data_IF_215770815748
#
_entry.id   IF_215770815748
#
_cell.length_a   1.000
_cell.length_b   1.000
_cell.length_c   1.000
_cell.angle_alpha   90.00
_cell.angle_beta   90.00
_cell.angle_gamma   90.00
#
_symmetry.space_group_name_H-M   'P 1'
#
loop_
_entity.id
_entity.type
_entity.pdbx_description
1 polymer ?
#
# COMPACT_ATOMS: atom_id res chain seq x y z
N UNK A 1 105.10 15.87 3.63
CA UNK A 1 104.05 15.63 4.17
C UNK A 1 102.52 16.47 3.53
N UNK A 2 102.36 16.84 2.80
CA UNK A 2 101.52 17.49 2.45
C UNK A 2 100.56 16.01 1.27
N UNK A 3 101.02 15.37 0.39
CA UNK A 3 100.35 14.40 -0.43
C UNK A 3 99.71 13.61 0.27
N UNK A 4 99.77 13.13 1.68
CA UNK A 4 98.97 12.18 3.18
C UNK A 4 97.95 13.08 3.42
N UNK A 5 97.58 14.35 3.25
CA UNK A 5 97.12 15.32 3.46
C UNK A 5 95.75 15.11 2.39
N UNK A 6 96.20 15.41 0.83
CA UNK A 6 95.43 15.86 0.22
C UNK A 6 94.72 13.96 -0.31
N UNK A 7 95.19 13.04 0.33
CA UNK A 7 94.93 11.67 -0.30
C UNK A 7 93.45 11.21 1.35
N UNK A 8 93.83 11.80 2.00
CA UNK A 8 92.93 11.46 3.95
C UNK A 8 91.55 12.38 3.21
N UNK A 9 91.67 13.75 2.76
CA UNK A 9 90.71 14.63 2.22
C UNK A 9 89.80 14.00 1.20
N UNK A 10 90.55 13.52 -0.30
CA UNK A 10 89.69 12.86 -1.14
C UNK A 10 89.13 11.61 -0.62
N UNK A 11 89.50 10.78 0.36
CA UNK A 11 89.18 9.69 1.02
C UNK A 11 88.02 10.30 1.40
N UNK A 12 88.10 11.14 2.24
CA UNK A 12 86.47 11.98 2.84
C UNK A 12 85.44 12.41 2.19
N UNK A 13 85.63 13.15 1.34
CA UNK A 13 84.89 13.63 -0.13
C UNK A 13 84.02 12.04 -0.29
N UNK A 14 84.59 11.06 -0.88
CA UNK A 14 84.47 9.80 -1.57
C UNK A 14 83.35 9.24 -0.58
N UNK A 15 83.61 9.17 0.77
CA UNK A 15 83.10 8.53 1.80
C UNK A 15 81.76 8.96 1.89
N UNK A 16 81.46 10.93 1.70
CA UNK A 16 80.58 11.59 1.77
C UNK A 16 79.86 11.34 0.94
N UNK A 17 80.44 11.49 -0.54
CA UNK A 17 79.22 11.37 -1.81
C UNK A 17 78.82 9.87 -1.56
N UNK A 18 79.38 9.06 -1.39
CA UNK A 18 79.00 7.79 -1.30
C UNK A 18 77.50 7.93 -0.03
N UNK A 19 77.80 8.06 1.13
CA UNK A 19 76.54 8.78 1.90
C UNK A 19 75.58 9.40 1.73
N UNK A 20 75.99 10.51 0.40
CA UNK A 20 74.93 11.09 0.26
C UNK A 20 73.95 10.29 -1.07
N UNK A 21 74.63 9.53 -2.03
CA UNK A 21 73.95 8.89 -2.92
C UNK A 21 72.98 7.83 -2.14
N UNK A 22 73.64 7.03 -1.12
CA UNK A 22 72.09 6.39 -0.25
C UNK A 22 71.39 6.63 0.44
N UNK A 23 71.07 8.03 1.04
CA UNK A 23 70.51 8.85 1.45
C UNK A 23 69.56 9.63 1.05
N UNK A 24 69.88 10.13 -0.54
CA UNK A 24 69.48 10.54 -1.77
C UNK A 24 68.29 9.15 -2.26
N UNK A 25 69.16 8.02 -2.49
CA UNK A 25 68.59 6.74 -2.69
C UNK A 25 67.12 6.28 -1.72
N UNK A 26 67.33 6.11 -0.19
CA UNK A 26 66.28 5.99 0.28
C UNK A 26 65.26 7.04 0.54
N UNK A 27 65.64 8.45 0.21
CA UNK A 27 64.39 9.27 0.58
C UNK A 27 63.68 9.33 -0.83
N UNK A 28 63.99 8.92 -2.08
CA UNK A 28 63.29 9.03 -3.14
C UNK A 28 62.53 7.94 -3.17
N UNK A 29 63.06 6.93 -2.43
CA UNK A 29 62.31 4.87 -2.74
C UNK A 29 60.78 5.83 -1.59
N UNK A 30 60.84 6.27 -0.55
CA UNK A 30 59.76 6.89 0.66
C UNK A 30 59.30 7.68 0.12
N UNK A 31 59.60 8.59 -1.10
CA UNK A 31 58.62 9.57 -1.74
C UNK A 31 57.69 8.97 -2.48
N UNK A 32 58.41 7.85 -3.61
CA UNK A 32 57.88 7.15 -4.29
C UNK A 32 56.60 6.14 -3.88
N UNK A 33 56.44 5.55 -2.18
CA UNK A 33 55.75 5.39 -1.61
C UNK A 33 54.69 5.98 -1.30
N UNK A 34 54.99 7.20 -0.64
CA UNK A 34 53.93 8.28 -0.07
C UNK A 34 52.84 8.47 -1.67
N UNK A 35 53.65 8.23 -2.75
CA UNK A 35 53.09 9.13 -3.60
C UNK A 35 52.31 7.79 -4.46
N UNK A 36 52.53 6.40 -3.71
CA UNK A 36 51.88 5.64 -4.77
C UNK A 36 50.58 5.23 -3.76
N UNK A 37 50.80 5.75 -2.28
CA UNK A 37 49.69 5.30 -1.25
C UNK A 37 49.04 6.71 -1.67
N UNK A 38 49.24 8.12 -1.90
CA UNK A 38 48.25 8.96 -2.33
C UNK A 38 47.89 8.69 -3.74
N UNK A 39 47.87 7.84 -4.35
CA UNK A 39 47.12 7.38 -5.41
C UNK A 39 46.18 6.73 -5.38
N UNK A 40 46.44 5.02 -4.25
CA UNK A 40 45.62 4.08 -3.91
C UNK A 40 44.37 5.02 -3.42
N UNK A 41 44.81 6.14 -2.24
CA UNK A 41 43.33 6.50 -1.55
C UNK A 41 42.73 7.75 -2.31
N UNK A 42 43.79 8.60 -3.45
CA UNK A 42 42.86 9.06 -4.24
C UNK A 42 41.68 8.25 -5.16
N UNK A 43 42.34 7.15 -5.75
CA UNK A 43 41.63 5.78 -7.02
C UNK A 43 40.01 5.23 -5.83
N UNK A 44 40.56 5.49 -4.23
CA UNK A 44 39.40 4.96 -3.43
C UNK A 44 38.27 5.90 -3.48
N UNK A 45 38.68 7.21 -3.12
CA UNK A 45 38.41 7.96 -3.02
C UNK A 45 37.18 8.82 -4.25
N UNK A 46 37.62 8.49 -4.96
CA UNK A 46 36.44 8.62 -6.46
C UNK A 46 35.99 7.35 -6.63
N UNK A 47 35.97 6.39 -6.38
CA UNK A 47 35.10 5.03 -6.63
C UNK A 47 33.90 5.25 -5.36
N UNK A 48 34.55 5.81 -3.77
CA UNK A 48 33.63 6.11 -3.60
C UNK A 48 32.08 7.08 -3.30
N UNK A 49 32.62 8.23 -4.26
CA UNK A 49 32.44 9.21 -4.80
C UNK A 49 31.22 8.88 -5.99
N UNK A 50 31.50 8.01 -6.84
CA UNK A 50 31.00 7.27 -7.59
C UNK A 50 29.89 6.39 -7.03
N UNK A 51 30.32 5.86 -6.37
CA UNK A 51 29.21 4.76 -5.48
C UNK A 51 28.25 5.93 -4.55
N UNK A 52 28.17 7.03 -4.01
CA UNK A 52 28.04 7.55 -3.70
C UNK A 52 26.76 8.77 -4.38
N UNK A 53 27.56 8.69 -5.73
CA UNK A 53 26.64 9.38 -6.42
C UNK A 53 25.07 8.30 -7.03
N UNK A 54 25.40 7.56 -7.42
CA UNK A 54 24.69 6.20 -7.64
C UNK A 54 23.47 6.01 -6.49
N UNK A 55 24.16 6.01 -5.51
CA UNK A 55 22.72 5.83 -4.21
C UNK A 55 22.15 7.39 -3.99
N UNK A 56 22.51 8.62 -4.10
CA UNK A 56 21.82 9.55 -4.43
C UNK A 56 20.99 9.37 -5.08
N UNK A 57 21.23 9.26 -6.97
CA UNK A 57 19.95 8.73 -8.04
C UNK A 57 19.33 7.95 -7.93
N UNK A 58 19.66 6.92 -6.92
CA UNK A 58 18.16 5.69 -6.62
C UNK A 58 17.61 6.21 -5.21
N UNK A 59 18.44 6.90 -4.45
CA UNK A 59 17.11 7.64 -3.33
C UNK A 59 16.13 8.36 -3.87
N UNK A 60 17.01 9.68 -4.68
CA UNK A 60 15.77 10.27 -5.55
C UNK A 60 14.99 9.90 -6.22
N UNK A 61 15.17 8.63 -7.14
CA UNK A 61 14.52 8.16 -8.27
C UNK A 61 13.28 7.56 -7.18
N UNK A 62 13.57 6.54 -6.32
CA UNK A 62 12.32 6.17 -5.26
C UNK A 62 12.02 7.20 -4.36
N UNK A 63 12.36 8.24 -4.12
CA UNK A 63 11.69 9.23 -3.59
C UNK A 63 10.36 9.99 -4.41
N UNK A 64 11.23 10.13 -6.35
CA UNK A 64 9.78 10.71 -6.55
C UNK A 64 8.65 9.34 -6.80
N UNK A 65 9.04 8.21 -6.97
CA UNK A 65 7.83 7.43 -7.57
C UNK A 65 7.23 7.60 -5.84
N UNK A 66 7.91 7.39 -4.55
CA UNK A 66 7.24 7.54 -3.19
C UNK A 66 6.08 8.65 -2.86
N UNK A 67 6.63 9.99 -4.07
CA UNK A 67 5.68 11.28 -3.68
C UNK A 67 4.51 10.85 -4.85
N UNK A 68 4.76 9.97 -6.15
CA UNK A 68 3.85 9.97 -6.50
C UNK A 68 2.26 8.96 -6.11
N UNK A 69 3.27 7.44 -5.16
CA UNK A 69 1.77 6.99 -4.82
C UNK A 69 1.27 7.59 -3.76
N UNK A 70 1.71 8.70 -3.31
CA UNK A 70 1.28 9.39 -1.87
C UNK A 70 0.30 10.46 -2.79
N UNK A 71 0.70 10.76 -3.59
CA UNK A 71 -0.56 11.64 -4.28
C UNK A 71 -1.57 10.54 -4.53
N UNK A 72 -1.62 9.57 -5.27
CA UNK A 72 -2.50 8.63 -5.63
C UNK A 72 -3.40 8.21 -4.56
N UNK A 73 -2.46 7.78 -3.13
CA UNK A 73 -3.30 7.55 -2.38
C UNK A 73 -4.77 8.75 -2.18
N UNK A 74 -3.83 9.62 -1.48
CA UNK A 74 -4.83 10.87 -0.93
C UNK A 74 -6.10 11.08 -2.37
N UNK A 75 -5.60 10.64 -3.28
CA UNK A 75 -6.92 11.21 -4.64
C UNK A 75 -7.79 9.91 -4.32
N UNK A 76 -7.46 8.63 -3.96
CA UNK A 76 -7.87 7.53 -3.66
C UNK A 76 -9.13 7.84 -2.18
N UNK A 77 -8.43 8.13 -1.44
CA UNK A 77 -8.36 8.39 0.08
C UNK A 77 -9.84 9.38 0.02
N UNK A 78 -9.66 10.58 -0.94
CA UNK A 78 -11.46 11.89 -1.09
C UNK A 78 -12.17 11.12 -1.57
N UNK A 79 -12.52 10.20 -2.92
CA UNK A 79 -13.14 9.51 -3.56
C UNK A 79 -13.99 8.81 -2.06
N UNK A 80 -12.61 7.72 -1.40
CA UNK A 80 -13.69 7.28 -0.45
C UNK A 80 -14.14 7.54 0.65
N UNK A 81 -13.86 8.75 0.92
CA UNK A 81 -14.17 9.55 1.89
C UNK A 81 -15.98 10.10 1.16
N UNK A 82 -15.76 10.40 0.65
CA UNK A 82 -17.06 11.12 -0.37
C UNK A 82 -18.14 9.58 -0.56
N UNK A 83 -17.60 8.74 -1.35
CA UNK A 83 -18.54 7.57 -1.18
C UNK A 83 -18.99 7.01 0.47
N UNK A 84 -17.99 6.74 1.19
CA UNK A 84 -18.86 6.76 2.59
C UNK A 84 -19.66 7.88 3.01
N UNK A 85 -19.67 9.71 2.93
CA UNK A 85 -20.37 10.42 2.83
C UNK A 85 -22.29 10.03 2.27
N UNK A 86 -21.94 9.96 1.24
CA UNK A 86 -22.89 9.53 0.13
C UNK A 86 -23.71 8.30 1.03
N UNK A 87 -22.85 7.07 1.14
CA UNK A 87 -23.61 5.78 1.60
C UNK A 87 -24.03 6.49 2.97
N UNK A 88 -23.72 7.06 3.68
CA UNK A 88 -24.61 7.18 5.23
C UNK A 88 -25.62 8.31 5.03
N UNK A 89 -25.55 9.20 4.08
CA UNK A 89 -27.07 9.81 3.51
C UNK A 89 -27.78 9.06 3.25
N UNK A 90 -27.34 8.33 2.13
CA UNK A 90 -28.61 7.26 2.20
C UNK A 90 -29.31 6.30 2.92
N UNK A 91 -28.16 5.48 3.83
CA UNK A 91 -28.84 5.40 5.03
C UNK A 91 -29.65 5.81 6.26
N UNK A 92 -29.76 7.17 6.03
CA UNK A 92 -30.19 8.06 6.92
C UNK A 92 -31.55 8.24 6.16
N UNK A 93 -31.58 8.58 5.03
CA UNK A 93 -32.65 8.65 4.32
C UNK A 93 -33.79 7.62 4.16
N UNK A 94 -33.20 6.14 3.84
CA UNK A 94 -33.74 4.70 4.34
C UNK A 94 -34.74 4.58 5.74
N UNK A 95 -33.70 5.34 6.52
CA UNK A 95 -34.34 4.72 8.04
C UNK A 95 -35.06 5.73 8.60
N UNK A 96 -35.54 7.12 7.95
CA UNK A 96 -36.22 8.03 8.29
C UNK A 96 -37.52 7.76 7.18
N UNK A 97 -37.60 7.32 6.14
CA UNK A 97 -38.39 6.44 4.91
C UNK A 97 -39.34 5.15 5.73
N UNK A 98 -38.22 4.57 5.90
CA UNK A 98 -39.17 3.48 7.42
C UNK A 98 -39.69 3.62 8.38
N UNK A 99 -39.28 4.70 9.43
CA UNK A 99 -39.99 5.55 10.22
C UNK A 99 -40.95 5.78 10.00
N UNK A 100 -41.19 6.23 8.93
CA UNK A 100 -42.57 7.29 8.10
C UNK A 100 -43.37 6.23 7.78
N UNK A 101 -42.78 5.69 7.55
CA UNK A 101 -44.41 4.17 6.56
C UNK A 101 -44.27 2.99 7.89
N UNK A 102 -43.41 2.84 8.82
CA UNK A 102 -43.87 2.01 9.97
C UNK A 102 -45.13 3.00 10.98
N UNK A 103 -45.05 4.49 11.19
CA UNK A 103 -45.68 5.47 11.52
C UNK A 103 -47.19 5.41 10.89
N UNK A 104 -47.25 5.47 9.62
CA UNK A 104 -48.46 4.78 8.94
C UNK A 104 -48.99 3.97 9.12
N UNK A 105 -48.39 2.73 8.42
CA UNK A 105 -48.84 1.00 8.94
C UNK A 105 -49.47 0.79 10.28
N UNK A 106 -49.33 1.88 11.50
CA UNK A 106 -49.81 1.71 12.65
C UNK A 106 -50.92 2.84 12.85
N UNK A 107 -50.80 3.35 12.21
CA UNK A 107 -51.63 4.22 12.13
C UNK A 107 -52.95 3.75 11.22
N UNK A 108 -52.80 3.01 10.22
CA UNK A 108 -53.77 2.05 9.63
C UNK A 108 -54.72 1.66 10.45
N UNK A 109 -53.83 0.59 10.95
CA UNK A 109 -54.10 -0.62 12.04
C UNK A 109 -55.04 -0.46 13.61
N UNK A 110 -54.33 0.82 13.52
CA UNK A 110 -55.08 1.54 15.00
C UNK A 110 -56.42 1.94 14.56
N UNK A 111 -56.19 2.83 13.42
CA UNK A 111 -57.83 3.07 12.43
C UNK A 111 -58.67 2.38 12.20
N UNK A 112 -58.07 1.21 11.93
CA UNK A 112 -58.88 -0.01 11.49
C UNK A 112 -60.16 -0.65 12.34
N UNK A 113 -61.89 -0.28 12.12
CA UNK A 113 -62.35 -1.29 12.80
C UNK A 113 -62.76 -2.88 13.06
N UNK A 114 -62.19 -3.10 11.47
CA UNK A 114 -62.61 -4.77 11.09
C UNK A 114 -61.14 -5.37 11.55
N UNK A 115 -61.70 -6.63 12.74
CA UNK A 115 -60.98 -7.26 12.99
C UNK A 115 -60.57 -8.35 12.63
N UNK A 116 -59.84 -8.24 11.58
CA UNK A 116 -59.42 -9.04 10.35
C UNK A 116 -57.94 -8.25 9.93
N UNK A 117 -58.02 -6.91 9.96
CA UNK A 117 -56.89 -5.93 10.06
C UNK A 117 -56.37 -5.85 10.79
N UNK A 118 -56.97 -5.78 12.33
CA UNK A 118 -56.32 -5.88 13.47
C UNK A 118 -55.16 -7.37 13.93
N UNK A 119 -55.85 -8.30 13.15
CA UNK A 119 -55.39 -9.90 13.69
C UNK A 119 -54.04 -9.58 12.59
N UNK A 120 -54.51 -8.92 11.48
CA UNK A 120 -53.02 -8.82 10.39
C UNK A 120 -51.97 -8.02 11.17
N UNK A 121 -52.21 -6.79 11.82
CA UNK A 121 -51.42 -6.18 12.42
C UNK A 121 -50.30 -6.46 13.44
N UNK A 122 -51.10 -7.54 14.03
CA UNK A 122 -50.51 -8.09 15.34
C UNK A 122 -50.06 -9.51 14.96
N UNK A 123 -49.58 -10.05 13.56
CA UNK A 123 -49.73 -11.19 13.41
C UNK A 123 -47.67 -11.13 13.09
N UNK A 124 -47.38 -12.29 13.85
CA UNK A 124 -45.55 -12.22 13.54
C UNK A 124 -45.21 -12.40 12.38
N UNK A 125 -44.25 -12.11 11.66
CA UNK A 125 -43.46 -12.02 10.01
C UNK A 125 -43.06 -13.44 10.39
N UNK A 126 -43.50 -14.67 9.64
CA UNK A 126 -42.66 -15.80 9.24
C UNK A 126 -41.62 -15.85 8.97
N UNK A 127 -40.31 -16.30 9.53
CA UNK A 127 -38.81 -16.55 9.95
C UNK A 127 -38.39 -16.93 8.12
N UNK A 128 -39.34 -17.52 7.25
CA UNK A 128 -38.95 -18.30 6.04
C UNK A 128 -39.25 -16.37 5.20
N UNK A 129 -40.32 -15.59 5.49
CA UNK A 129 -40.87 -13.90 4.50
C UNK A 129 -39.73 -13.25 4.89
N UNK A 130 -38.74 -13.23 6.51
CA UNK A 130 -37.85 -12.48 6.74
C UNK A 130 -36.53 -13.01 6.09
N UNK A 131 -36.42 -13.76 5.78
CA UNK A 131 -35.20 -14.63 5.44
C UNK A 131 -34.74 -14.16 3.64
N UNK A 132 -36.58 -14.66 2.68
CA UNK A 132 -36.62 -14.05 1.74
C UNK A 132 -36.14 -12.39 1.60
N UNK A 133 -37.19 -11.71 2.31
CA UNK A 133 -36.60 -10.39 2.43
C UNK A 133 -35.50 -9.51 2.53
N UNK A 134 -34.93 -10.60 3.06
CA UNK A 134 -33.03 -10.37 3.95
C UNK A 134 -31.98 -10.24 2.66
N UNK A 135 -32.78 -11.47 2.01
CA UNK A 135 -32.00 -12.28 0.89
C UNK A 135 -32.18 -11.15 -0.56
N UNK A 136 -33.45 -10.81 -0.36
CA UNK A 136 -33.85 -10.06 -1.82
C UNK A 136 -32.92 -8.43 -1.65
N UNK A 137 -32.73 -7.83 -0.27
CA UNK A 137 -32.46 -6.85 0.15
C UNK A 137 -30.84 -7.07 -0.06
N UNK A 138 -30.16 -7.64 0.13
CA UNK A 138 -28.76 -8.42 -0.24
C UNK A 138 -28.58 -8.39 -1.77
N UNK A 139 -29.61 -8.58 -2.81
CA UNK A 139 -29.42 -9.02 -4.15
C UNK A 139 -29.72 -6.99 -4.78
N UNK A 140 -30.74 -6.73 -4.31
CA UNK A 140 -30.97 -4.89 -4.55
C UNK A 140 -29.52 -4.33 -4.24
N UNK A 141 -28.79 -4.44 -3.23
CA UNK A 141 -27.72 -4.20 -2.92
C UNK A 141 -26.74 -3.59 -4.31
N UNK A 142 -26.22 -3.02 -5.13
CA UNK A 142 -25.54 -2.84 -5.99
C UNK A 142 -23.76 -3.40 -5.90
N UNK A 143 -23.46 -3.45 -4.85
CA UNK A 143 -22.30 -3.94 -3.97
C UNK A 143 -21.85 -5.59 -4.29
N UNK A 144 -23.34 -5.98 -4.44
CA UNK A 144 -23.47 -7.51 -4.06
C UNK A 144 -23.74 -8.31 -5.15
N UNK A 145 -23.70 -8.01 -6.46
CA UNK A 145 -24.26 -8.53 -8.14
C UNK A 145 -23.75 -9.70 -8.35
N UNK A 146 -22.54 -10.22 -7.50
CA UNK A 146 -21.89 -11.14 -7.80
C UNK A 146 -22.13 -12.45 -6.94
N UNK A 147 -23.02 -12.45 -6.40
CA UNK A 147 -23.57 -13.67 -5.51
C UNK A 147 -24.06 -14.60 -6.32
N UNK A 148 -24.03 -15.98 -6.48
CA UNK A 148 -24.56 -17.07 -7.23
C UNK A 148 -25.66 -16.74 -7.27
N UNK A 149 -26.89 -16.60 -6.17
CA UNK A 149 -28.41 -16.69 -5.58
C UNK A 149 -28.76 -15.71 -6.53
N UNK A 150 -28.04 -14.26 -6.73
CA UNK A 150 -28.79 -12.72 -7.23
C UNK A 150 -29.08 -12.82 -8.77
N UNK A 151 -29.90 -13.40 -8.87
CA UNK A 151 -30.58 -12.72 -10.57
C UNK A 151 -31.12 -11.44 -10.88
N UNK A 152 -30.79 -10.76 -11.76
CA UNK A 152 -30.97 -9.51 -12.33
C UNK A 152 -32.41 -9.68 -13.26
N UNK A 153 -33.30 -9.26 -12.52
CA UNK A 153 -34.61 -8.96 -13.56
C UNK A 153 -34.29 -7.90 -14.78
N UNK A 154 -34.50 -8.33 -15.47
CA UNK A 154 -34.63 -7.47 -17.00
C UNK A 154 -35.66 -6.72 -16.93
N UNK A 155 -36.53 -6.87 -16.84
CA UNK A 155 -37.69 -5.84 -16.52
C UNK A 155 -39.08 -6.64 -15.77
N UNK A 156 -39.97 -5.48 -15.20
CA UNK A 156 -40.76 -5.45 -14.22
C UNK A 156 -42.40 -6.84 -14.84
N UNK A 157 -41.87 -7.52 -16.24
CA UNK A 157 -43.14 -8.17 -16.79
C UNK A 157 -42.41 -9.48 -16.49
N UNK A 158 -41.21 -9.73 -16.11
CA UNK A 158 -40.69 -11.20 -16.16
C UNK A 158 -41.08 -12.57 -14.78
N UNK A 159 -41.29 -13.30 -15.44
CA UNK A 159 -41.28 -14.09 -13.94
C UNK A 159 -40.50 -14.28 -12.99
N UNK A 160 -40.18 -14.47 -12.39
CA UNK A 160 -39.10 -14.83 -11.38
C UNK A 160 -38.90 -16.24 -11.88
N UNK A 161 -37.92 -16.80 -11.98
CA UNK A 161 -37.82 -18.41 -12.12
C UNK A 161 -38.61 -19.41 -10.92
N UNK A 162 -39.23 -20.10 -11.52
CA UNK A 162 -40.04 -21.22 -10.31
C UNK A 162 -39.50 -21.14 -9.43
N UNK A 163 -40.09 -20.92 -8.17
CA UNK A 163 -38.92 -21.87 -7.00
C UNK A 163 -39.02 -23.24 -6.74
N UNK A 164 -38.31 -24.15 -8.06
CA UNK A 164 -38.47 -25.84 -7.88
C UNK A 164 -36.70 -25.36 -7.00
N UNK A 165 -36.39 -24.07 -6.37
CA UNK A 165 -35.01 -24.91 -5.18
C UNK A 165 -35.64 -25.01 -4.03
N UNK A 166 -37.40 -24.41 -3.85
CA UNK A 166 -37.58 -24.60 -2.41
C UNK A 166 -38.63 -25.96 -2.30
N UNK A 167 -38.79 -26.70 -3.20
CA UNK A 167 -38.94 -28.33 -2.96
C UNK A 167 -37.93 -28.93 -1.63
N UNK A 168 -38.85 -28.50 -0.33
CA UNK A 168 -38.16 -29.53 0.39
C UNK A 168 -38.38 -30.57 0.32
N UNK A 169 -36.76 -31.39 0.55
CA UNK A 169 -36.72 -32.48 0.97
C UNK A 169 -37.73 -33.41 1.17
N UNK A 170 -38.13 -34.26 1.40
CA UNK A 170 -39.23 -35.12 1.75
C UNK A 170 -38.66 -35.80 2.64
N UNK A 171 -38.98 -36.04 4.11
CA UNK A 171 -38.85 -36.45 5.15
C UNK A 171 -38.44 -37.51 5.09
N UNK A 172 -37.26 -38.55 4.58
CA UNK A 172 -36.85 -39.71 4.60
C UNK A 172 -37.58 -40.35 6.01
N UNK A 173 -39.02 -41.09 5.94
CA UNK A 173 -39.61 -42.12 7.11
C UNK A 173 -37.91 -42.87 7.20
N UNK A 174 -37.77 -43.10 8.82
CA UNK A 174 -37.38 -44.37 9.08
C UNK A 174 -38.30 -45.19 9.61
#
# INVERSE_FOLDING_TARGET
MFSTLNNKIIALVFGLLVVSVLAFGVFFKINQGQIALLKSDLARSEQSKKILQNDLTSVSNSLEVAEKDKENLLNSLSLLAKALSDRERDRNAIKQGFAASNKELKQIFNGASDEKTKSWGAADIPADLNRVLERSARCANSYRHQDSLCFPAKGTDQQVPSAAIFQQEKPRAF
#
